data_IF_049543871190
#
_entry.id   IF_049543871190
#
_cell.length_a   1.000
_cell.length_b   1.000
_cell.length_c   1.000
_cell.angle_alpha   90.00
_cell.angle_beta   90.00
_cell.angle_gamma   90.00
#
_symmetry.space_group_name_H-M   'P 1'
#
loop_
_entity.id
_entity.type
_entity.pdbx_description
1 polymer ?
#
# COMPACT_ATOMS: atom_id res chain seq x y z
N UNK A 1 3.95 7.61 27.27
CA UNK A 1 4.24 6.32 26.89
C UNK A 1 3.13 6.33 25.55
N UNK A 2 3.93 5.79 24.51
CA UNK A 2 4.17 5.51 23.13
C UNK A 2 2.94 4.09 22.67
N UNK A 3 1.82 4.30 22.05
CA UNK A 3 0.75 3.59 21.32
C UNK A 3 2.01 2.67 20.46
N UNK A 4 1.34 1.40 20.38
CA UNK A 4 2.01 0.16 19.54
C UNK A 4 2.26 0.70 17.89
N UNK A 5 1.59 1.28 17.70
CA UNK A 5 1.43 2.28 15.86
C UNK A 5 2.99 2.74 16.11
N UNK A 6 2.94 3.65 17.07
CA UNK A 6 3.72 4.98 17.28
C UNK A 6 5.03 4.78 17.30
N UNK A 7 5.18 3.26 17.78
CA UNK A 7 6.66 2.74 18.08
C UNK A 7 6.86 2.15 17.02
N UNK A 8 5.99 1.82 15.87
CA UNK A 8 6.66 1.00 14.53
C UNK A 8 7.11 1.76 13.89
N UNK A 9 8.66 1.20 13.36
CA UNK A 9 9.31 1.81 12.74
C UNK A 9 8.49 2.24 10.88
N UNK A 10 8.86 2.48 10.01
CA UNK A 10 8.71 2.53 9.20
C UNK A 10 8.68 1.52 7.93
N UNK A 11 9.98 1.07 8.21
CA UNK A 11 10.41 -0.42 7.76
C UNK A 11 9.38 -1.66 8.52
N UNK A 12 8.79 -1.43 9.14
CA UNK A 12 7.85 -1.94 9.57
C UNK A 12 6.54 -2.03 9.22
N UNK A 13 6.20 -0.55 9.38
CA UNK A 13 4.21 -0.09 9.07
C UNK A 13 4.16 -0.59 7.53
N UNK A 14 5.58 0.01 6.56
CA UNK A 14 5.09 -0.17 4.86
C UNK A 14 4.84 -1.29 4.55
N UNK A 15 5.84 -2.64 4.76
CA UNK A 15 5.20 -3.93 4.64
C UNK A 15 4.24 -4.44 4.59
N UNK A 16 3.41 -3.94 6.28
CA UNK A 16 2.40 -4.27 6.39
C UNK A 16 0.97 -3.33 6.16
N UNK A 17 1.58 -2.21 5.28
CA UNK A 17 0.69 -1.83 4.82
C UNK A 17 0.48 -2.33 3.24
N UNK A 18 1.51 -2.51 3.11
CA UNK A 18 1.61 -3.00 1.34
C UNK A 18 0.61 -4.60 1.45
N UNK A 19 0.28 -5.38 2.63
CA UNK A 19 0.05 -6.51 2.63
C UNK A 19 -1.02 -6.46 2.60
N UNK A 20 -1.56 -5.27 3.77
CA UNK A 20 -3.35 -4.81 3.55
C UNK A 20 -3.63 -4.25 2.07
N UNK A 21 -3.36 -3.68 1.77
CA UNK A 21 -3.31 -3.03 0.39
C UNK A 21 -3.24 -4.68 -1.16
N UNK A 22 -2.68 -4.87 -0.51
CA UNK A 22 -2.88 -5.94 -1.39
C UNK A 22 -3.82 -7.31 -1.34
N UNK A 23 -4.40 -7.32 -0.33
CA UNK A 23 -5.70 -8.02 0.37
C UNK A 23 -6.68 -7.58 -0.42
N UNK A 24 -6.58 -6.30 -0.84
CA UNK A 24 -7.97 -5.28 -1.27
C UNK A 24 -7.38 -5.79 -2.86
N UNK A 25 -6.58 -6.38 -3.46
CA UNK A 25 -6.85 -6.70 -5.37
C UNK A 25 -7.71 -7.58 -5.30
N UNK A 26 -7.81 -8.67 -4.42
CA UNK A 26 -9.12 -9.53 -4.47
C UNK A 26 -10.32 -8.95 -4.12
N UNK A 27 -10.61 -7.83 -3.72
CA UNK A 27 -11.87 -7.61 -3.35
C UNK A 27 -12.17 -6.76 -4.74
N UNK A 28 -11.53 -5.80 -5.43
CA UNK A 28 -11.75 -5.00 -6.32
C UNK A 28 -11.26 -6.01 -7.49
N UNK A 29 -10.84 -7.05 -7.43
CA UNK A 29 -10.77 -7.36 -8.77
C UNK A 29 -11.84 -8.77 -9.01
N UNK A 30 -13.45 -8.26 -8.70
CA UNK A 30 -14.52 -8.58 -8.89
C UNK A 30 -15.22 -8.29 -10.02
N UNK A 31 -15.24 -9.21 -11.12
CA UNK A 31 -16.38 -9.64 -12.19
C UNK A 31 -17.07 -7.91 -12.40
N UNK A 32 -18.25 -8.06 -11.15
CA UNK A 32 -18.73 -7.34 -11.16
C UNK A 32 -18.86 -5.11 -11.21
N UNK A 33 -17.45 -5.66 -10.90
CA UNK A 33 -16.96 -4.07 -10.87
C UNK A 33 -16.80 -3.71 -12.48
N UNK A 34 -16.59 -4.39 -12.88
CA UNK A 34 -15.70 -4.48 -13.92
C UNK A 34 -14.70 -4.02 -15.00
N UNK A 35 -14.73 -2.53 -15.84
CA UNK A 35 -14.25 -1.93 -16.09
C UNK A 35 -13.43 -1.28 -15.07
N UNK A 36 -13.97 -0.94 -13.91
CA UNK A 36 -13.88 0.45 -13.31
C UNK A 36 -12.67 -0.52 -11.97
N UNK A 37 -13.28 -1.70 -12.14
CA UNK A 37 -12.44 -2.92 -11.08
C UNK A 37 -11.18 -2.78 -11.64
N UNK A 38 -10.70 -3.26 -12.98
CA UNK A 38 -9.53 -3.61 -14.16
C UNK A 38 -8.64 -2.45 -13.26
N UNK A 39 -9.67 -1.15 -13.67
CA UNK A 39 -8.37 0.05 -13.06
C UNK A 39 -8.18 0.44 -11.97
N UNK A 40 -8.95 0.15 -11.23
CA UNK A 40 -8.28 0.27 -9.49
C UNK A 40 -7.31 -0.88 -9.41
N UNK A 41 -7.41 -2.27 -9.66
CA UNK A 41 -6.60 -3.04 -9.52
C UNK A 41 -5.35 -2.82 -10.49
N UNK A 42 -5.01 -2.07 -11.64
CA UNK A 42 -4.10 -1.49 -11.92
C UNK A 42 -3.42 -0.52 -11.14
N UNK A 43 -4.07 0.40 -10.75
CA UNK A 43 -3.40 1.48 -9.32
C UNK A 43 -2.76 1.12 -8.73
N UNK A 44 -3.63 0.29 -7.65
CA UNK A 44 -3.22 -0.55 -6.44
C UNK A 44 -1.78 -1.29 -6.68
N UNK A 45 -1.89 -1.94 -8.12
CA UNK A 45 -0.54 -2.88 -8.43
C UNK A 45 0.41 -1.35 -8.83
N UNK A 46 0.37 -0.52 -9.26
CA UNK A 46 1.23 0.42 -9.81
C UNK A 46 1.99 0.93 -8.24
N UNK A 47 0.77 1.19 -7.48
CA UNK A 47 1.20 2.17 -6.25
C UNK A 47 1.96 0.88 -5.11
N UNK A 48 1.69 -0.65 -5.61
CA UNK A 48 2.53 -1.32 -4.72
C UNK A 48 3.72 -1.41 -5.29
N UNK A 49 3.65 -1.65 -6.40
CA UNK A 49 5.27 -1.67 -7.17
C UNK A 49 6.18 -0.16 -6.67
N UNK A 50 5.99 0.98 -6.83
CA UNK A 50 6.06 2.04 -6.45
C UNK A 50 7.30 1.85 -4.75
N UNK A 51 5.91 1.63 -4.17
CA UNK A 51 6.24 1.06 -2.32
C UNK A 51 7.81 -0.08 -2.47
N UNK A 52 7.47 -0.59 -3.03
CA UNK A 52 8.80 -2.10 -2.86
C UNK A 52 9.80 -1.25 -3.65
N UNK A 53 9.95 -0.64 -4.60
CA UNK A 53 11.38 0.19 -4.51
C UNK A 53 11.50 1.27 -3.88
N UNK A 54 10.85 1.85 -3.03
CA UNK A 54 11.08 2.71 -1.70
C UNK A 54 11.60 2.18 -1.07
N UNK A 55 10.93 0.81 -0.66
CA UNK A 55 11.75 -0.20 0.58
C UNK A 55 13.16 -0.51 -0.32
N UNK A 56 13.05 -0.97 -1.24
CA UNK A 56 14.77 -1.21 -1.93
C UNK A 56 15.29 -0.52 -1.63
N UNK A 57 15.11 0.87 -1.82
CA UNK A 57 16.43 2.05 -1.93
C UNK A 57 16.48 1.95 -0.45
N UNK A 58 15.55 2.43 0.73
CA UNK A 58 15.63 2.72 2.00
C UNK A 58 15.68 3.87 1.91
N UNK A 59 15.34 5.03 0.98
CA UNK A 59 14.72 6.27 0.77
C UNK A 59 13.48 6.79 1.72
N UNK A 60 14.35 7.50 2.78
CA UNK A 60 13.32 7.65 4.17
C UNK A 60 11.85 8.54 3.35
N UNK A 61 12.20 10.09 2.65
CA UNK A 61 11.08 10.45 1.83
C UNK A 61 10.20 9.51 0.78
N UNK A 62 11.05 8.51 -0.02
CA UNK A 62 10.46 8.11 -0.25
C UNK A 62 9.24 7.18 -0.02
N UNK A 63 9.65 6.23 0.82
CA UNK A 63 8.98 5.35 2.04
C UNK A 63 7.80 6.08 2.61
N UNK A 64 7.84 7.15 3.47
CA UNK A 64 6.74 8.00 3.61
C UNK A 64 5.73 8.75 2.64
N UNK A 65 6.22 8.88 1.93
CA UNK A 65 5.05 9.43 0.34
C UNK A 65 4.54 8.00 0.08
N UNK A 66 5.16 6.68 -0.23
CA UNK A 66 4.93 5.27 -0.41
C UNK A 66 3.42 5.00 0.15
N UNK A 67 4.07 4.86 1.56
CA UNK A 67 2.88 4.71 3.47
C UNK A 67 1.59 5.57 3.06
N UNK A 68 2.46 6.62 2.82
CA UNK A 68 1.10 7.35 2.64
C UNK A 68 -0.17 7.15 1.56
N UNK A 69 1.01 6.91 0.05
CA UNK A 69 0.05 6.44 -0.68
C UNK A 69 -1.16 5.46 -0.68
N UNK A 70 -0.72 4.31 0.00
CA UNK A 70 -1.42 3.13 0.32
C UNK A 70 -2.35 3.39 1.25
N UNK A 71 -2.05 3.84 2.36
CA UNK A 71 -2.77 4.43 3.59
C UNK A 71 -4.41 5.09 2.85
N UNK A 72 -4.10 5.54 1.60
CA UNK A 72 -5.30 6.21 0.99
C UNK A 72 -6.10 5.33 0.73
N UNK A 73 -5.97 3.90 0.04
CA UNK A 73 -6.92 2.94 -0.03
C UNK A 73 -7.52 2.08 1.10
N UNK A 74 -8.94 2.46 0.85
CA UNK A 74 -9.63 2.01 2.05
C UNK A 74 -10.71 0.65 1.62
N UNK A 75 -10.52 -0.24 2.87
CA UNK A 75 -11.67 -1.33 2.26
C UNK A 75 -13.15 -0.81 2.02
#
# INVERSE_FOLDING_TARGET
>A
MTNPKESKTLGEALPEEMARVRKLLTKYNDPELGVLGRVWVWLIKYDLRSADKAVKSGDLPSMVEAYETLNGWKE
#
